data_IF_378359107888
#
_entry.id   IF_378359107888
#
_cell.length_a   1.000
_cell.length_b   1.000
_cell.length_c   1.000
_cell.angle_alpha   90.00
_cell.angle_beta   90.00
_cell.angle_gamma   90.00
#
_symmetry.space_group_name_H-M   'P 1'
#
loop_
_entity.id
_entity.type
_entity.pdbx_description
1 polymer ?
#
# COMPACT_ATOMS: atom_id res chain seq x y z
N UNK A 1 -28.80 4.47 -34.57
CA UNK A 1 -27.12 4.83 -34.29
C UNK A 1 -26.15 3.86 -34.97
N UNK A 2 -25.68 5.14 -36.10
CA UNK A 2 -24.10 4.34 -36.69
C UNK A 2 -23.40 4.16 -35.55
N UNK A 3 -22.10 3.33 -36.36
CA UNK A 3 -21.20 3.28 -34.82
C UNK A 3 -20.28 4.54 -35.07
N UNK A 4 -20.24 5.92 -35.78
CA UNK A 4 -20.28 6.74 -35.28
C UNK A 4 -20.35 7.62 -34.32
N UNK A 5 -21.68 7.48 -34.13
CA UNK A 5 -22.30 8.69 -32.96
C UNK A 5 -22.04 8.14 -31.46
N UNK A 6 -21.88 6.82 -31.49
CA UNK A 6 -21.35 5.94 -30.76
C UNK A 6 -19.32 6.28 -30.34
N UNK A 7 -18.52 6.76 -31.42
CA UNK A 7 -17.23 6.99 -31.57
C UNK A 7 -17.30 8.66 -30.93
N UNK A 8 -17.95 9.33 -31.52
CA UNK A 8 -17.91 10.44 -30.77
C UNK A 8 -18.41 10.85 -29.31
N UNK A 9 -19.24 9.72 -28.86
CA UNK A 9 -19.53 10.22 -27.67
C UNK A 9 -18.49 9.84 -26.68
N UNK A 10 -17.68 9.10 -27.05
CA UNK A 10 -16.51 7.50 -26.66
C UNK A 10 -15.22 8.48 -26.46
N UNK A 11 -15.36 9.49 -27.37
CA UNK A 11 -14.15 10.52 -27.85
C UNK A 11 -14.67 11.72 -27.01
N UNK A 12 -15.31 11.85 -27.02
CA UNK A 12 -15.49 13.13 -25.87
C UNK A 12 -15.93 12.80 -24.46
N UNK A 13 -15.66 11.76 -23.91
CA UNK A 13 -15.55 10.86 -22.84
C UNK A 13 -14.30 10.94 -22.01
N UNK A 14 -13.25 10.23 -23.33
CA UNK A 14 -12.07 10.33 -23.32
C UNK A 14 -11.25 11.35 -23.06
N UNK A 15 -11.85 12.54 -23.87
CA UNK A 15 -10.92 14.33 -24.28
C UNK A 15 -11.11 14.70 -22.47
N UNK A 16 -12.46 14.56 -21.91
CA UNK A 16 -12.85 14.87 -20.54
C UNK A 16 -11.60 14.33 -19.65
N UNK A 17 -11.62 12.68 -19.69
CA UNK A 17 -10.61 12.09 -18.92
C UNK A 17 -9.21 12.05 -18.95
N UNK A 18 -9.01 12.68 -19.92
CA UNK A 18 -7.64 12.85 -21.00
C UNK A 18 -6.61 13.88 -20.68
N UNK A 19 -8.06 15.23 -20.54
CA UNK A 19 -7.87 16.80 -19.85
C UNK A 19 -8.24 17.03 -18.66
N UNK A 20 -8.14 15.68 -17.52
CA UNK A 20 -8.48 15.94 -15.90
C UNK A 20 -7.00 15.73 -15.95
N UNK A 21 -6.91 16.99 -15.17
CA UNK A 21 -5.58 16.85 -14.27
C UNK A 21 -5.82 15.80 -12.82
N UNK A 22 -5.94 13.97 -13.46
CA UNK A 22 -6.09 13.80 -12.40
C UNK A 22 -4.14 13.71 -11.92
N UNK A 23 -4.33 13.89 -10.66
CA UNK A 23 -3.07 13.70 -10.40
C UNK A 23 -2.70 11.96 -9.94
N UNK A 24 -1.44 12.06 -10.21
CA UNK A 24 -0.28 10.90 -10.16
C UNK A 24 -1.60 9.38 -9.65
N UNK A 25 -1.95 9.01 -11.15
CA UNK A 25 -3.15 8.16 -11.06
C UNK A 25 -3.62 6.92 -9.79
N UNK A 26 -4.51 7.18 -9.60
CA UNK A 26 -5.03 5.50 -8.71
C UNK A 26 -5.13 4.74 -8.90
N UNK A 27 -3.65 3.85 -8.02
CA UNK A 27 -3.47 2.79 -8.31
C UNK A 27 -3.72 1.55 -8.81
N UNK A 28 -5.46 1.48 -8.29
CA UNK A 28 -6.34 0.77 -8.88
C UNK A 28 -6.49 0.40 -10.33
N UNK A 29 -6.38 2.19 -10.41
CA UNK A 29 -6.95 2.56 -12.52
C UNK A 29 -5.31 1.53 -12.32
N UNK A 30 -4.09 1.98 -12.64
CA UNK A 30 -3.25 1.65 -13.33
C UNK A 30 -2.64 -0.49 -13.38
N UNK A 31 -3.22 -0.88 -12.10
CA UNK A 31 -3.54 -2.10 -11.64
C UNK A 31 -4.70 -2.46 -13.05
N UNK A 32 -5.56 -1.99 -13.07
CA UNK A 32 -6.87 -2.43 -13.76
C UNK A 32 -6.27 -2.77 -15.39
N UNK A 33 -5.57 -1.40 -15.81
CA UNK A 33 -5.28 -1.10 -16.96
C UNK A 33 -4.17 -2.39 -17.02
N UNK A 34 -3.27 -2.67 -16.35
CA UNK A 34 -2.18 -3.48 -16.84
C UNK A 34 -2.66 -4.91 -16.69
N UNK A 35 -3.82 -5.31 -15.66
CA UNK A 35 -4.87 -6.48 -15.88
C UNK A 35 -5.43 -6.43 -17.26
N UNK A 36 -5.90 -5.64 -17.62
CA UNK A 36 -6.13 -5.49 -18.73
C UNK A 36 -5.48 -5.90 -19.81
N UNK A 37 -4.03 -5.21 -20.42
CA UNK A 37 -3.23 -5.83 -21.37
C UNK A 37 -2.89 -6.78 -21.15
N UNK A 38 -2.31 -7.67 -20.12
CA UNK A 38 -2.19 -9.33 -19.95
C UNK A 38 -3.60 -10.10 -20.37
N UNK A 39 -4.53 -9.95 -20.33
CA UNK A 39 -5.69 -10.18 -20.34
C UNK A 39 -5.98 -10.33 -21.81
N UNK A 40 -5.44 -9.42 -22.62
CA UNK A 40 -5.92 -9.12 -24.17
C UNK A 40 -5.17 -10.12 -25.01
N UNK A 41 -3.58 -9.47 -24.78
CA UNK A 41 -2.51 -10.35 -24.93
C UNK A 41 -2.00 -11.35 -25.17
N UNK A 42 -1.93 -11.89 -23.36
CA UNK A 42 -1.61 -12.87 -22.87
C UNK A 42 -2.18 -14.41 -22.74
N UNK A 43 -3.34 -14.28 -21.69
CA UNK A 43 -4.29 -15.08 -21.24
C UNK A 43 -4.94 -15.33 -21.89
N UNK A 44 -6.05 -14.53 -22.96
CA UNK A 44 -6.79 -14.70 -23.97
C UNK A 44 -6.61 -15.70 -25.37
N UNK A 45 -5.51 -15.50 -25.78
CA UNK A 45 -4.49 -16.27 -26.61
C UNK A 45 -4.46 -17.32 -26.63
N UNK A 46 -3.30 -17.18 -25.17
CA UNK A 46 -3.25 -18.94 -24.46
C UNK A 46 -4.40 -19.89 -24.53
N UNK A 47 -5.83 -19.39 -23.78
CA UNK A 47 -6.31 -20.15 -23.42
C UNK A 47 -7.48 -20.59 -24.79
N UNK A 48 -7.66 -19.78 -25.48
CA UNK A 48 -8.18 -19.76 -26.78
C UNK A 48 -7.91 -20.50 -27.56
N UNK A 49 -6.60 -20.06 -27.84
CA UNK A 49 -5.56 -20.40 -29.42
C UNK A 49 -5.69 -19.52 -30.55
N UNK A 50 -7.16 -18.16 -30.33
CA UNK A 50 -7.13 -17.05 -30.87
C UNK A 50 -5.91 -16.05 -30.80
N UNK A 51 -4.99 -15.93 -31.80
CA UNK A 51 -4.02 -14.67 -31.87
C UNK A 51 -4.67 -13.59 -32.25
N UNK A 52 -5.79 -13.19 -33.00
CA UNK A 52 -6.04 -12.56 -34.31
C UNK A 52 -5.82 -10.80 -33.74
N UNK A 53 -5.65 -10.44 -32.50
CA UNK A 53 -5.82 -9.33 -31.64
C UNK A 53 -4.38 -9.21 -31.34
N UNK A 54 -3.67 -10.18 -30.74
CA UNK A 54 -2.16 -10.47 -30.96
C UNK A 54 -1.30 -9.70 -31.78
N UNK A 55 -1.44 -10.51 -33.20
CA UNK A 55 -1.42 -10.61 -34.46
C UNK A 55 -1.61 -9.17 -35.20
N UNK A 56 -2.86 -8.73 -34.82
CA UNK A 56 -3.31 -6.76 -35.33
C UNK A 56 -2.60 -6.28 -34.47
N UNK A 57 -2.62 -5.99 -33.33
CA UNK A 57 -1.28 -5.47 -32.48
C UNK A 57 0.64 -5.49 -33.01
N UNK A 58 0.63 -6.40 -32.99
CA UNK A 58 1.84 -6.73 -33.85
C UNK A 58 1.98 -5.45 -35.07
N UNK A 59 1.67 -6.27 -35.88
CA UNK A 59 0.72 -5.85 -37.30
C UNK A 59 1.20 -4.30 -37.71
N UNK A 60 0.22 -3.60 -36.73
CA UNK A 60 0.16 -2.31 -36.43
C UNK A 60 1.29 -1.52 -36.06
N UNK A 61 1.55 -2.30 -35.17
CA UNK A 61 2.97 -1.47 -34.74
C UNK A 61 4.10 -1.54 -35.45
N UNK A 62 4.47 -2.87 -36.18
CA UNK A 62 5.28 -3.16 -37.07
C UNK A 62 5.08 -2.21 -38.33
N UNK A 63 4.22 -1.79 -38.77
CA UNK A 63 3.82 -0.84 -40.44
C UNK A 63 4.25 0.48 -39.59
N UNK A 64 3.72 1.18 -38.55
CA UNK A 64 3.69 2.13 -38.07
C UNK A 64 5.37 2.39 -37.51
N UNK A 65 6.07 1.41 -37.46
CA UNK A 65 7.22 1.58 -37.23
C UNK A 65 8.12 2.02 -38.37
N UNK A 66 8.06 0.80 -39.42
CA UNK A 66 8.21 0.93 -40.50
C UNK A 66 9.11 -0.61 -40.65
N UNK A 67 8.92 -1.53 -39.48
CA UNK A 67 9.37 -2.93 -39.37
C UNK A 67 9.05 -3.05 -40.62
N UNK A 68 9.77 -4.27 -41.78
CA UNK A 68 9.34 -4.49 -42.67
C UNK A 68 8.46 -5.97 -42.32
N UNK A 69 8.88 -7.09 -41.35
CA UNK A 69 8.47 -7.88 -40.82
C UNK A 69 6.67 -7.90 -40.54
N UNK A 70 6.25 -8.92 -41.64
CA UNK A 70 4.43 -9.13 -41.08
C UNK A 70 4.19 -10.39 -40.42
N UNK A 71 3.20 -10.36 -39.45
CA UNK A 71 2.97 -11.80 -38.57
C UNK A 71 1.62 -12.38 -39.46
N UNK A 72 1.66 -13.43 -39.93
CA UNK A 72 0.58 -13.77 -41.15
C UNK A 72 0.08 -14.60 -40.31
N UNK A 73 -1.06 -15.37 -40.76
CA UNK A 73 -1.85 -15.67 -39.92
C UNK A 73 -1.26 -17.38 -40.01
N UNK A 74 -0.54 -17.84 -40.77
CA UNK A 74 -0.18 -19.70 -40.76
C UNK A 74 0.99 -19.50 -39.74
N UNK A 75 1.13 -18.31 -39.36
CA UNK A 75 2.51 -18.26 -38.93
C UNK A 75 2.36 -18.90 -37.08
N UNK A 76 3.19 -19.81 -36.54
CA UNK A 76 3.36 -20.54 -35.40
C UNK A 76 3.65 -19.56 -34.31
N UNK A 77 2.16 -18.91 -33.27
CA UNK A 77 2.63 -18.12 -32.26
C UNK A 77 2.94 -18.49 -30.86
N UNK A 78 3.98 -18.60 -30.18
CA UNK A 78 4.42 -19.29 -28.91
C UNK A 78 4.99 -18.17 -27.84
N UNK A 79 3.97 -18.06 -27.14
CA UNK A 79 3.81 -17.25 -25.67
C UNK A 79 5.20 -17.94 -24.92
N UNK A 80 5.80 -17.57 -24.41
CA UNK A 80 7.01 -18.51 -23.67
C UNK A 80 6.66 -18.15 -22.24
N UNK A 81 7.06 -17.07 -21.75
CA UNK A 81 6.51 -17.05 -20.42
C UNK A 81 5.84 -15.15 -20.27
N UNK A 82 4.97 -14.80 -20.32
CA UNK A 82 4.69 -13.26 -19.72
C UNK A 82 4.75 -13.29 -18.32
N UNK A 83 5.44 -12.24 -17.61
CA UNK A 83 6.06 -11.97 -16.54
C UNK A 83 5.19 -12.31 -15.34
N UNK A 84 4.26 -13.12 -15.35
CA UNK A 84 3.22 -12.84 -14.48
C UNK A 84 2.18 -14.19 -14.77
N UNK A 85 2.51 -15.24 -13.67
CA UNK A 85 1.56 -16.25 -13.07
C UNK A 85 0.76 -15.30 -12.13
N UNK A 86 0.61 -14.24 -12.17
CA UNK A 86 0.22 -13.12 -11.22
C UNK A 86 -0.88 -12.39 -11.81
N UNK A 87 -1.85 -12.72 -12.84
CA UNK A 87 -2.67 -12.33 -13.52
C UNK A 87 -3.99 -12.54 -12.62
N UNK A 88 -4.16 -11.50 -11.51
CA UNK A 88 -5.36 -12.09 -11.03
C UNK A 88 -5.00 -12.75 -9.27
N UNK A 89 -3.88 -12.25 -8.58
CA UNK A 89 -3.68 -12.80 -7.47
C UNK A 89 -4.08 -12.14 -6.22
N UNK A 90 -4.97 -12.54 -4.79
CA UNK A 90 -5.32 -12.28 -3.94
C UNK A 90 -4.29 -11.34 -3.41
N UNK A 91 -3.03 -12.37 -3.20
CA UNK A 91 -2.11 -11.68 -2.38
C UNK A 91 -1.34 -10.79 -2.56
N UNK A 92 -1.60 -9.95 -3.88
CA UNK A 92 -0.91 -9.19 -4.41
C UNK A 92 -2.05 -7.40 -3.91
N UNK A 93 -3.50 -8.01 -4.02
CA UNK A 93 -4.85 -6.80 -3.55
C UNK A 93 -4.33 -6.88 -1.89
N UNK A 94 -4.30 -7.74 -1.49
CA UNK A 94 -4.06 -8.01 0.22
C UNK A 94 -2.88 -6.85 0.68
N UNK A 95 -1.98 -7.51 -0.38
CA UNK A 95 -0.63 -6.55 0.29
C UNK A 95 -0.94 -5.12 -0.12
N UNK A 96 -1.54 -4.49 -1.46
CA UNK A 96 -2.39 -3.01 -1.59
C UNK A 96 -2.77 -2.96 -0.31
N UNK A 97 -3.91 -3.65 0.15
CA UNK A 97 -4.62 -2.95 1.24
C UNK A 97 -3.88 -2.23 2.81
N UNK A 98 -2.93 -3.51 3.05
CA UNK A 98 -1.71 -3.44 4.16
C UNK A 98 -0.85 -1.97 4.23
N UNK A 99 -0.17 -1.52 2.59
CA UNK A 99 0.52 -0.46 2.39
C UNK A 99 -0.50 0.85 2.26
N UNK A 100 -1.84 0.64 1.94
CA UNK A 100 -2.39 1.73 2.16
C UNK A 100 -2.98 2.12 3.19
N UNK A 101 -3.22 1.54 4.39
CA UNK A 101 -3.70 1.14 4.96
C UNK A 101 -2.56 1.90 6.39
N UNK A 102 -1.32 1.24 6.17
CA UNK A 102 -0.07 1.84 6.95
C UNK A 102 0.72 3.06 6.32
N UNK A 103 0.00 3.91 5.71
CA UNK A 103 0.28 5.23 5.07
C UNK A 103 1.69 4.96 4.41
N UNK A 104 2.26 3.88 4.10
CA UNK A 104 4.06 3.83 3.78
C UNK A 104 3.96 3.04 3.03
N UNK A 105 3.33 3.55 1.59
CA UNK A 105 3.45 2.57 0.04
C UNK A 105 4.95 2.92 -0.12
N UNK A 106 5.97 2.40 0.04
CA UNK A 106 7.12 1.76 -0.95
C UNK A 106 6.94 1.53 -2.21
N UNK A 107 7.64 2.73 -3.73
CA UNK A 107 7.60 1.79 -4.74
C UNK A 107 8.07 0.81 -5.20
N UNK A 108 8.69 -0.01 -4.18
CA UNK A 108 9.48 -1.07 -4.40
C UNK A 108 8.62 -2.11 -4.17
N UNK A 109 7.15 -2.34 -3.50
CA UNK A 109 6.79 -3.33 -3.51
C UNK A 109 5.79 -3.74 -4.21
N UNK A 110 5.54 -2.83 -5.14
CA UNK A 110 4.59 -3.16 -6.86
C UNK A 110 5.53 -3.42 -8.06
N UNK A 111 7.23 -3.13 -7.45
CA UNK A 111 8.09 -3.39 -9.06
C UNK A 111 7.78 -4.33 -9.27
N UNK A 112 7.84 -4.20 -10.79
CA UNK A 112 7.69 -4.63 -11.99
C UNK A 112 8.83 -5.65 -12.04
N UNK A 113 9.07 -7.04 -11.94
CA UNK A 113 10.32 -8.07 -12.18
C UNK A 113 10.65 -7.64 -13.51
N UNK A 114 12.30 -7.62 -13.98
CA UNK A 114 12.36 -7.50 -14.71
C UNK A 114 12.51 -7.81 -16.56
N UNK A 115 11.58 -8.65 -16.44
CA UNK A 115 10.79 -9.77 -17.75
C UNK A 115 9.58 -8.18 -18.22
N UNK A 116 9.58 -8.62 -19.47
CA UNK A 116 8.59 -8.17 -20.35
C UNK A 116 7.32 -8.75 -20.01
N UNK A 117 6.30 -8.01 -20.02
CA UNK A 117 4.52 -8.50 -19.68
C UNK A 117 4.11 -9.73 -20.48
N UNK A 118 3.99 -9.78 -22.06
CA UNK A 118 4.03 -10.67 -23.03
C UNK A 118 5.66 -11.08 -23.51
N UNK A 119 5.91 -11.88 -23.89
CA UNK A 119 7.03 -12.67 -24.47
C UNK A 119 6.87 -13.70 -25.37
N UNK A 120 6.86 -13.53 -26.93
CA UNK A 120 6.32 -13.84 -27.62
C UNK A 120 7.43 -14.30 -29.04
N UNK A 121 7.49 -15.20 -29.62
CA UNK A 121 8.16 -15.95 -30.28
C UNK A 121 7.60 -16.45 -31.47
N UNK A 122 7.75 -15.85 -32.66
CA UNK A 122 7.16 -16.76 -34.13
C UNK A 122 8.17 -16.56 -35.27
N UNK A 123 8.40 -17.80 -35.87
CA UNK A 123 9.01 -18.25 -36.28
C UNK A 123 10.91 -17.83 -36.17
N UNK A 124 11.50 -16.80 -36.75
CA UNK A 124 12.78 -16.89 -35.91
C UNK A 124 12.80 -14.98 -35.18
N UNK A 125 11.90 -14.73 -35.18
CA UNK A 125 11.89 -13.26 -34.04
C UNK A 125 11.27 -13.22 -32.64
N UNK A 126 11.78 -12.95 -31.71
CA UNK A 126 11.21 -12.35 -30.64
C UNK A 126 10.72 -11.28 -30.47
N UNK A 127 9.19 -11.10 -29.75
CA UNK A 127 9.09 -9.75 -29.65
C UNK A 127 8.31 -9.76 -27.66
N UNK A 128 9.13 -8.71 -27.48
CA UNK A 128 8.78 -8.56 -25.93
C UNK A 128 7.75 -7.24 -25.61
N UNK A 129 6.08 -7.38 -25.50
CA UNK A 129 5.81 -6.00 -25.44
C UNK A 129 5.94 -6.22 -23.88
N UNK A 130 5.66 -5.29 -23.35
CA UNK A 130 5.65 -4.39 -22.20
C UNK A 130 4.71 -3.17 -21.86
N UNK A 131 4.21 -3.12 -20.95
CA UNK A 131 2.63 -1.57 -20.62
C UNK A 131 3.57 -0.94 -19.66
N UNK A 132 3.66 0.25 -19.82
CA UNK A 132 4.55 1.15 -19.09
C UNK A 132 3.18 1.90 -18.69
N UNK A 133 2.89 1.72 -16.86
CA UNK A 133 1.87 2.56 -16.37
C UNK A 133 2.21 3.61 -15.43
N UNK A 134 3.67 3.69 -15.10
CA UNK A 134 4.22 4.31 -14.33
C UNK A 134 4.66 5.55 -15.03
N UNK A 135 5.93 6.39 -13.90
CA UNK A 135 6.06 7.65 -14.55
C UNK A 135 7.18 7.95 -15.56
N UNK A 136 7.48 8.95 -16.55
CA UNK A 136 8.71 8.68 -17.00
C UNK A 136 10.33 8.64 -16.60
N UNK A 137 10.35 8.29 -15.12
CA UNK A 137 11.35 8.32 -14.76
C UNK A 137 11.81 6.98 -14.45
N UNK A 138 10.87 6.04 -13.94
CA UNK A 138 11.10 4.51 -13.61
C UNK A 138 10.84 3.72 -15.21
N UNK A 139 10.45 4.69 -16.23
CA UNK A 139 10.48 4.37 -17.96
C UNK A 139 12.16 4.28 -18.20
N UNK A 140 12.49 5.99 -17.94
CA UNK A 140 13.84 5.92 -18.24
C UNK A 140 14.97 4.89 -17.60
N UNK A 141 14.86 4.77 -16.59
CA UNK A 141 15.81 3.86 -15.80
C UNK A 141 15.56 2.15 -16.57
N UNK A 142 14.51 1.96 -16.84
CA UNK A 142 14.19 0.66 -17.12
C UNK A 142 14.63 0.90 -18.60
N UNK A 143 14.74 1.95 -19.64
CA UNK A 143 15.82 1.97 -20.93
C UNK A 143 17.02 1.97 -20.87
N UNK A 144 17.43 3.02 -19.94
CA UNK A 144 19.15 2.61 -19.86
C UNK A 144 19.60 1.61 -19.18
N UNK A 145 19.04 0.81 -17.99
CA UNK A 145 19.39 -0.59 -17.34
C UNK A 145 19.02 -1.37 -18.05
N UNK A 146 18.72 -1.51 -19.67
CA UNK A 146 18.44 -2.33 -20.94
C UNK A 146 17.84 -3.92 -20.39
N UNK A 147 17.41 -3.89 -19.25
CA UNK A 147 16.92 -5.16 -18.59
C UNK A 147 16.25 -6.25 -19.24
N UNK A 148 15.24 -5.45 -19.82
CA UNK A 148 14.16 -5.71 -21.01
C UNK A 148 14.61 -7.03 -22.17
N UNK A 149 15.75 -5.81 -22.59
CA UNK A 149 16.96 -6.76 -23.73
C UNK A 149 17.18 -7.58 -23.01
N UNK A 150 18.25 -7.21 -22.41
CA UNK A 150 18.97 -8.76 -21.67
C UNK A 150 18.17 -9.62 -21.25
N UNK A 151 17.20 -9.91 -20.97
CA UNK A 151 16.00 -10.48 -21.01
C UNK A 151 15.68 -11.23 -22.29
N UNK A 152 15.05 -10.68 -23.00
CA UNK A 152 15.00 -10.70 -24.62
C UNK A 152 16.16 -11.87 -25.05
N UNK A 153 17.12 -10.88 -24.90
CA UNK A 153 18.60 -11.81 -25.57
C UNK A 153 18.71 -13.11 -24.49
N UNK A 154 18.67 -12.83 -23.08
CA UNK A 154 19.02 -14.29 -22.71
C UNK A 154 17.43 -15.16 -22.73
N UNK A 155 18.30 -16.22 -22.96
CA UNK A 155 17.49 -17.30 -23.23
C UNK A 155 17.50 -17.78 -25.01
N UNK A 156 18.08 -16.82 -25.79
CA UNK A 156 18.00 -17.13 -27.16
C UNK A 156 19.35 -18.59 -27.16
N UNK A 157 18.55 -19.73 -27.41
CA UNK A 157 19.84 -20.43 -28.06
C UNK A 157 20.18 -20.27 -29.76
N UNK A 158 21.50 -20.05 -29.75
CA UNK A 158 22.65 -19.25 -30.54
C UNK A 158 22.00 -19.33 -31.81
N UNK A 159 21.55 -20.36 -31.96
CA UNK A 159 21.01 -21.01 -33.50
C UNK A 159 19.69 -21.13 -34.35
N UNK A 160 18.43 -19.69 -33.39
CA UNK A 160 17.07 -19.85 -33.27
C UNK A 160 16.51 -18.63 -33.80
N UNK A 161 16.90 -17.47 -32.75
CA UNK A 161 16.39 -16.61 -32.80
C UNK A 161 17.25 -15.29 -33.41
N UNK A 162 16.84 -14.76 -34.79
CA UNK A 162 17.67 -13.96 -35.04
C UNK A 162 17.76 -12.37 -35.32
N UNK A 163 16.09 -11.90 -34.86
CA UNK A 163 15.95 -10.50 -34.70
C UNK A 163 14.91 -10.28 -33.32
N UNK A 164 15.14 -9.24 -32.50
CA UNK A 164 14.09 -8.91 -31.45
C UNK A 164 13.50 -7.76 -31.08
N UNK A 165 12.40 -7.43 -30.95
CA UNK A 165 11.46 -6.45 -31.12
C UNK A 165 11.27 -6.32 -29.32
N UNK A 166 11.17 -5.14 -28.79
CA UNK A 166 11.04 -4.89 -27.79
C UNK A 166 9.66 -3.63 -27.89
N UNK A 167 8.80 -3.79 -27.17
CA UNK A 167 7.36 -2.97 -27.88
C UNK A 167 6.62 -2.27 -26.85
N UNK A 168 7.31 -0.66 -26.18
CA UNK A 168 6.55 -0.37 -25.05
C UNK A 168 5.87 0.18 -25.41
N UNK A 169 4.15 0.08 -24.58
CA UNK A 169 3.30 0.68 -24.43
C UNK A 169 3.24 1.87 -23.47
N UNK A 170 2.90 3.19 -23.30
CA UNK A 170 3.61 4.27 -22.47
C UNK A 170 1.70 5.08 -22.29
N UNK A 171 1.18 4.82 -20.70
CA UNK A 171 0.75 5.33 -20.30
C UNK A 171 0.69 6.29 -19.03
N UNK A 172 2.18 6.53 -18.62
CA UNK A 172 2.45 7.25 -17.58
C UNK A 172 3.15 8.97 -18.99
N UNK A 173 3.20 10.24 -17.90
CA UNK A 173 3.62 11.20 -17.64
C UNK A 173 5.16 10.48 -18.39
N UNK A 174 5.02 11.25 -19.59
CA UNK A 174 6.55 11.55 -20.38
C UNK A 174 7.07 12.67 -20.54
N UNK A 175 8.34 12.59 -19.56
CA UNK A 175 9.29 14.01 -19.98
C UNK A 175 10.58 13.54 -21.00
N UNK A 176 10.96 14.68 -21.39
CA UNK A 176 12.23 14.36 -22.04
C UNK A 176 12.59 14.13 -23.43
N UNK A 177 13.07 12.40 -23.57
CA UNK A 177 12.98 12.12 -25.11
C UNK A 177 12.13 11.78 -25.95
N UNK A 178 10.64 11.62 -25.09
CA UNK A 178 9.79 11.51 -25.94
C UNK A 178 9.03 12.92 -26.19
N UNK A 179 9.56 13.82 -25.86
CA UNK A 179 8.95 15.50 -25.74
C UNK A 179 8.39 15.91 -26.99
N UNK A 180 7.28 16.13 -27.87
CA UNK A 180 6.80 16.07 -28.92
C UNK A 180 6.49 14.85 -29.54
N UNK A 181 6.71 13.44 -29.57
CA UNK A 181 6.45 12.68 -30.75
C UNK A 181 5.86 11.58 -29.95
N UNK A 182 4.49 11.48 -31.06
CA UNK A 182 3.46 9.90 -30.31
C UNK A 182 4.32 8.91 -30.54
N UNK A 183 5.62 8.46 -31.24
CA UNK A 183 6.40 7.33 -31.44
C UNK A 183 7.63 7.08 -31.70
N UNK A 184 8.48 6.57 -30.97
CA UNK A 184 9.87 6.64 -31.34
C UNK A 184 10.39 4.89 -31.67
N UNK A 185 11.38 4.93 -32.33
CA UNK A 185 11.78 3.30 -32.37
C UNK A 185 13.57 3.92 -32.47
N UNK A 186 14.29 2.98 -31.59
CA UNK A 186 15.61 2.71 -31.08
C UNK A 186 16.14 1.40 -31.33
N UNK A 187 17.24 1.56 -31.64
CA UNK A 187 18.26 0.01 -31.69
C UNK A 187 18.21 -0.17 -33.44
N UNK A 188 17.54 0.07 -34.88
CA UNK A 188 17.63 -0.19 -35.92
C UNK A 188 18.42 0.22 -36.55
N UNK A 189 18.70 -0.39 -37.58
CA UNK A 189 19.45 -0.23 -38.88
C UNK A 189 18.48 0.29 -40.27
N UNK A 190 19.08 1.85 -40.44
CA UNK A 190 18.20 2.50 -41.53
C UNK A 190 17.98 1.56 -42.93
N UNK A 191 18.92 0.80 -43.22
CA UNK A 191 18.38 -0.14 -43.98
C UNK A 191 17.70 -1.36 -43.55
N UNK A 192 16.95 -1.67 -42.76
CA UNK A 192 16.06 -2.24 -42.22
C UNK A 192 15.02 -1.49 -42.11
N UNK A 193 14.47 -0.67 -42.05
CA UNK A 193 13.94 0.29 -42.86
C UNK A 193 12.89 0.72 -43.54
N UNK A 194 12.29 -0.03 -44.29
CA UNK A 194 11.88 0.36 -45.95
C UNK A 194 12.69 1.48 -46.51
N UNK A 195 13.05 1.13 -47.56
CA UNK A 195 13.95 2.18 -48.37
C UNK A 195 12.56 3.62 -49.35
N UNK A 196 12.58 4.32 -48.74
CA UNK A 196 12.39 5.90 -49.05
C UNK A 196 12.25 6.95 -48.53
N UNK A 197 12.75 8.18 -49.26
CA UNK A 197 13.63 9.15 -48.84
C UNK A 197 13.99 9.68 -47.62
N UNK A 198 15.24 9.61 -47.46
CA UNK A 198 16.47 10.70 -46.74
C UNK A 198 16.25 11.74 -46.27
N UNK A 199 15.26 12.30 -47.01
CA UNK A 199 15.31 14.01 -46.87
C UNK A 199 13.74 14.32 -46.00
N UNK A 200 13.58 13.34 -45.68
CA UNK A 200 12.50 13.92 -44.36
C UNK A 200 12.76 13.60 -43.30
N UNK A 201 13.89 13.44 -42.66
CA UNK A 201 14.05 12.81 -41.35
C UNK A 201 14.72 13.94 -40.36
N UNK A 202 14.61 15.73 -40.66
CA UNK A 202 14.10 16.16 -39.93
C UNK A 202 12.32 16.74 -39.44
N UNK A 203 11.51 15.81 -40.16
CA UNK A 203 9.97 16.07 -40.02
C UNK A 203 9.71 14.71 -39.57
N UNK A 204 9.89 13.42 -39.83
CA UNK A 204 9.53 12.31 -39.24
C UNK A 204 9.63 12.38 -37.46
N UNK A 205 8.01 11.62 -37.35
CA UNK A 205 8.13 11.99 -35.75
C UNK A 205 8.60 10.63 -35.49
N UNK A 206 9.55 10.06 -36.16
CA UNK A 206 10.20 8.89 -35.56
C UNK A 206 11.30 9.17 -34.68
N UNK A 207 12.22 8.93 -34.00
CA UNK A 207 14.01 9.27 -33.74
C UNK A 207 14.78 7.85 -33.23
N UNK A 208 15.33 7.07 -34.82
CA UNK A 208 16.12 6.35 -34.11
C UNK A 208 17.48 6.83 -33.32
N UNK A 209 17.84 5.60 -32.67
CA UNK A 209 19.18 6.40 -31.57
C UNK A 209 19.92 4.82 -31.43
N UNK A 210 20.81 4.27 -31.72
CA UNK A 210 21.72 3.60 -31.19
C UNK A 210 21.73 1.94 -32.39
N UNK A 211 22.74 1.72 -32.92
CA UNK A 211 22.93 0.96 -33.70
C UNK A 211 22.59 -0.83 -33.61
N UNK A 212 21.80 -1.39 -33.47
CA UNK A 212 22.18 -3.10 -33.49
C UNK A 212 21.10 -3.71 -34.37
N UNK A 213 22.32 -4.36 -35.50
CA UNK A 213 21.26 -5.08 -36.87
C UNK A 213 20.57 -6.51 -36.51
N UNK A 214 20.24 -6.58 -35.25
CA UNK A 214 19.26 -7.58 -34.74
C UNK A 214 18.14 -7.14 -33.41
N UNK A 215 18.34 -5.75 -33.55
CA UNK A 215 17.30 -5.42 -32.69
C UNK A 215 16.82 -3.83 -32.47
N UNK A 216 15.47 -4.32 -31.99
CA UNK A 216 14.49 -2.71 -32.21
C UNK A 216 13.48 -2.31 -30.88
N UNK A 217 13.44 -1.24 -30.53
CA UNK A 217 12.53 -0.63 -29.16
C UNK A 217 11.93 0.05 -29.98
N UNK A 218 9.98 -0.24 -29.78
CA UNK A 218 9.60 0.44 -30.24
C UNK A 218 8.51 1.32 -28.93
N UNK A 219 8.93 2.45 -28.71
CA UNK A 219 7.70 3.34 -27.68
C UNK A 219 6.82 4.35 -28.12
N UNK A 220 5.51 3.72 -27.87
CA UNK A 220 4.00 4.33 -28.25
C UNK A 220 3.70 4.93 -26.78
N UNK A 221 4.08 6.51 -26.99
CA UNK A 221 3.11 7.27 -25.99
C UNK A 221 1.34 7.31 -26.51
N UNK A 222 0.60 6.48 -25.54
CA UNK A 222 -0.65 6.11 -25.70
C UNK A 222 -1.82 7.58 -25.31
N UNK A 223 -1.13 8.12 -24.41
CA UNK A 223 -1.71 9.86 -23.93
C UNK A 223 -1.34 10.75 -24.92
N UNK A 224 -0.47 10.12 -26.07
CA UNK A 224 -0.23 11.88 -26.66
C UNK A 224 -1.26 12.29 -27.48
N UNK A 225 -1.51 13.12 -27.34
CA UNK A 225 -2.85 13.60 -28.24
C UNK A 225 -2.93 13.88 -29.83
N UNK A 226 -1.82 13.94 -30.38
CA UNK A 226 -1.65 13.61 -31.99
C UNK A 226 -1.91 12.08 -32.39
N UNK A 227 -1.52 11.64 -31.57
CA UNK A 227 -1.47 9.89 -32.10
C UNK A 227 -3.17 9.37 -32.50
N UNK A 228 -4.40 9.60 -31.90
CA UNK A 228 -5.46 9.79 -32.78
C UNK A 228 -5.18 10.31 -34.21
N UNK A 229 -5.00 11.82 -34.66
CA UNK A 229 -4.91 12.11 -35.86
C UNK A 229 -4.09 11.31 -36.84
N UNK A 230 -2.69 11.20 -36.07
CA UNK A 230 -1.74 10.42 -37.30
C UNK A 230 -1.70 8.95 -37.23
N UNK A 231 -1.86 8.64 -36.15
CA UNK A 231 -1.68 7.18 -36.17
C UNK A 231 -3.20 6.33 -35.32
N UNK A 232 -4.43 6.52 -36.32
CA UNK A 232 -5.75 6.08 -36.02
C UNK A 232 -5.59 4.57 -34.93
N UNK A 233 -4.98 3.96 -35.52
CA UNK A 233 -4.81 2.46 -35.51
C UNK A 233 -4.56 1.81 -34.64
N UNK A 234 -3.65 3.14 -34.11
CA UNK A 234 -2.83 2.87 -32.55
C UNK A 234 -3.72 3.21 -31.59
N UNK A 235 -4.30 4.43 -31.72
CA UNK A 235 -5.08 5.18 -31.23
C UNK A 235 -6.38 4.14 -30.25
N UNK A 236 -6.89 3.40 -31.25
CA UNK A 236 -7.65 2.49 -31.52
C UNK A 236 -7.21 1.09 -30.39
N UNK A 237 -5.88 0.78 -30.53
CA UNK A 237 -5.42 -0.30 -29.42
C UNK A 237 -5.57 0.42 -28.80
N UNK A 238 -4.87 1.34 -28.13
CA UNK A 238 -4.77 2.51 -26.98
C UNK A 238 -5.73 2.61 -26.02
N UNK A 239 -7.17 2.69 -27.17
CA UNK A 239 -8.53 2.87 -26.66
C UNK A 239 -9.26 1.55 -26.04
N UNK A 240 -9.08 0.42 -26.67
CA UNK A 240 -9.24 -0.62 -26.31
C UNK A 240 -8.35 -1.12 -24.87
N UNK A 241 -6.96 -1.06 -24.54
CA UNK A 241 -6.29 -1.22 -23.60
C UNK A 241 -6.72 -0.54 -22.31
N UNK A 242 -7.42 1.36 -23.06
CA UNK A 242 -7.41 1.89 -21.56
C UNK A 242 -8.71 1.85 -21.05
N UNK A 243 -9.56 1.40 -21.77
CA UNK A 243 -11.30 0.99 -21.41
C UNK A 243 -11.31 -0.41 -21.24
N UNK A 244 -10.69 -1.62 -21.87
CA UNK A 244 -10.93 -2.62 -21.70
C UNK A 244 -12.38 -2.84 -22.43
N UNK A 245 -12.34 -1.88 -23.64
CA UNK A 245 -13.70 -2.79 -24.51
C UNK A 245 -12.98 -2.69 -25.69
N UNK A 246 -12.84 -4.15 -26.30
CA UNK A 246 -12.51 -4.70 -27.47
C UNK A 246 -13.70 -4.19 -28.80
N UNK A 247 -12.81 -3.79 -29.71
CA UNK A 247 -14.09 -2.92 -30.78
C UNK A 247 -14.76 -4.09 -31.82
N UNK A 248 -13.86 -5.48 -31.85
CA UNK A 248 -15.53 -6.28 -32.78
C UNK A 248 -15.19 -7.83 -32.41
N UNK A 249 -15.26 -7.97 -31.22
CA UNK A 249 -15.27 -9.50 -30.69
C UNK A 249 -16.26 -9.34 -29.39
N UNK A 250 -17.40 -9.50 -29.39
CA UNK A 250 -18.26 -9.80 -29.02
C UNK A 250 -18.21 -11.12 -27.46
N UNK A 251 -18.08 -11.93 -28.39
CA UNK A 251 -17.43 -13.30 -27.29
C UNK A 251 -16.79 -13.13 -26.74
N UNK A 252 -15.61 -12.12 -27.35
CA UNK A 252 -14.44 -12.14 -26.30
C UNK A 252 -14.70 -11.16 -25.02
N UNK A 253 -15.13 -9.91 -25.08
CA UNK A 253 -15.68 -8.92 -24.45
C UNK A 253 -16.46 -9.67 -23.31
N UNK A 254 -17.43 -10.81 -23.79
CA UNK A 254 -18.45 -11.56 -22.63
C UNK A 254 -17.26 -12.10 -21.82
N UNK A 255 -16.32 -12.81 -22.38
CA UNK A 255 -15.24 -13.80 -21.28
C UNK A 255 -14.65 -12.95 -20.72
N UNK A 256 -13.62 -11.72 -21.35
CA UNK A 256 -13.13 -10.56 -20.45
C UNK A 256 -14.11 -10.47 -19.28
N UNK A 257 -14.91 -9.50 -19.70
CA UNK A 257 -15.75 -9.45 -18.41
C UNK A 257 -16.35 -10.73 -17.46
N UNK A 258 -16.56 -11.75 -17.93
CA UNK A 258 -16.74 -12.93 -17.05
C UNK A 258 -15.52 -13.32 -15.86
N UNK A 259 -14.58 -12.70 -16.55
CA UNK A 259 -12.81 -13.29 -16.10
C UNK A 259 -12.57 -12.36 -14.90
N UNK A 260 -13.03 -10.78 -15.38
CA UNK A 260 -12.80 -9.99 -14.59
C UNK A 260 -14.04 -9.78 -13.39
N UNK A 261 -14.92 -10.15 -13.71
CA UNK A 261 -15.81 -10.12 -12.82
C UNK A 261 -15.76 -11.50 -11.26
N UNK A 262 -15.38 -12.67 -11.78
CA UNK A 262 -15.14 -13.62 -11.07
C UNK A 262 -13.42 -13.02 -10.19
N UNK A 263 -12.71 -12.24 -10.70
CA UNK A 263 -11.70 -11.61 -9.79
C UNK A 263 -11.83 -10.75 -8.60
N UNK A 264 -12.70 -10.03 -9.22
CA UNK A 264 -13.63 -8.71 -8.49
C UNK A 264 -14.31 -9.75 -6.87
N UNK A 265 -15.16 -10.50 -7.89
CA UNK A 265 -15.87 -11.68 -6.74
C UNK A 265 -15.20 -12.25 -5.41
N UNK A 266 -13.86 -12.06 -5.91
CA UNK A 266 -12.59 -13.15 -5.25
C UNK A 266 -12.17 -12.00 -4.43
N UNK A 267 -11.48 -10.72 -4.66
CA UNK A 267 -10.98 -9.79 -4.45
C UNK A 267 -12.33 -9.55 -3.06
N UNK A 268 -13.17 -9.47 -3.56
CA UNK A 268 -14.34 -8.59 -2.55
C UNK A 268 -14.55 -9.50 -1.05
N UNK A 269 -14.61 -11.13 -1.52
CA UNK A 269 -14.66 -12.04 -0.30
C UNK A 269 -13.16 -11.82 0.62
N UNK A 270 -12.44 -11.43 -0.35
CA UNK A 270 -11.32 -11.59 0.05
C UNK A 270 -10.85 -10.41 1.71
N UNK A 271 -11.30 -9.30 1.11
CA UNK A 271 -11.50 -8.06 1.48
C UNK A 271 -12.24 -7.97 2.77
N UNK A 272 -13.64 -8.79 2.47
CA UNK A 272 -14.11 -8.97 3.53
C UNK A 272 -13.61 -9.55 4.83
N UNK A 273 -12.50 -11.28 4.30
CA UNK A 273 -11.95 -11.21 5.37
C UNK A 273 -11.15 -10.68 6.15
N UNK A 274 -10.47 -9.89 5.47
CA UNK A 274 -9.74 -8.81 5.30
C UNK A 274 -10.12 -7.84 6.83
N UNK A 275 -11.09 -7.82 6.40
CA UNK A 275 -11.89 -6.57 7.68
C UNK A 275 -12.24 -6.66 8.66
N UNK A 276 -12.85 -8.28 8.49
CA UNK A 276 -13.63 -8.74 9.57
C UNK A 276 -12.28 -9.35 10.31
N UNK A 277 -11.21 -10.17 9.84
CA UNK A 277 -10.20 -10.06 10.99
C UNK A 277 -9.70 -9.11 12.02
N UNK A 278 -9.70 -7.71 10.89
CA UNK A 278 -8.93 -6.20 11.75
C UNK A 278 -9.91 -6.09 12.57
N UNK A 279 -11.29 -5.98 12.79
CA UNK A 279 -12.62 -5.49 13.24
C UNK A 279 -11.83 -6.44 14.77
N UNK A 280 -12.38 -8.02 14.42
CA UNK A 280 -12.24 -8.14 15.48
C UNK A 280 -10.98 -8.38 16.62
N UNK A 281 -9.95 -8.18 15.69
CA UNK A 281 -8.54 -8.31 16.30
C UNK A 281 -8.32 -6.81 17.16
N UNK A 282 -9.29 -5.59 16.83
CA UNK A 282 -9.27 -4.47 17.54
C UNK A 282 -10.33 -4.66 18.77
N UNK A 283 -11.23 -4.89 18.69
CA UNK A 283 -12.11 -4.93 19.70
C UNK A 283 -11.38 -6.10 20.79
N UNK A 284 -11.24 -7.41 20.49
CA UNK A 284 -9.90 -7.80 21.33
C UNK A 284 -9.31 -7.41 21.56
N UNK A 285 -8.33 -6.94 21.11
CA UNK A 285 -7.04 -5.96 21.81
C UNK A 285 -7.48 -4.87 22.49
N UNK A 286 -8.32 -4.21 22.03
CA UNK A 286 -9.42 -3.33 23.53
C UNK A 286 -9.64 -3.88 24.70
N UNK A 287 -10.37 -4.59 24.66
CA UNK A 287 -10.95 -5.45 25.55
C UNK A 287 -9.87 -5.92 26.68
N UNK A 288 -8.69 -6.76 26.31
CA UNK A 288 -7.85 -7.34 26.63
C UNK A 288 -7.20 -6.32 27.28
N UNK A 289 -6.45 -4.95 26.71
CA UNK A 289 -6.06 -3.73 27.26
C UNK A 289 -7.12 -3.19 28.00
N UNK A 290 -8.30 -3.33 27.90
CA UNK A 290 -9.16 -2.29 29.05
C UNK A 290 -8.98 -3.26 30.64
N UNK A 291 -9.09 -4.70 30.06
CA UNK A 291 -9.02 -5.39 31.47
C UNK A 291 -8.01 -5.10 32.19
N UNK A 292 -6.58 -5.80 31.35
CA UNK A 292 -5.77 -5.62 32.09
C UNK A 292 -5.74 -4.15 32.77
N UNK A 293 -5.24 -3.08 31.77
CA UNK A 293 -5.32 -1.99 32.53
C UNK A 293 -6.01 -1.96 33.80
N UNK A 294 -7.53 -2.34 33.73
CA UNK A 294 -8.00 -2.07 35.05
C UNK A 294 -7.81 -2.62 35.81
N UNK A 295 -7.72 -4.31 36.00
CA UNK A 295 -7.08 -4.96 36.86
C UNK A 295 -5.77 -4.57 37.72
N UNK A 296 -5.04 -4.20 37.01
CA UNK A 296 -3.25 -3.65 37.76
C UNK A 296 -3.51 -2.00 38.11
N UNK A 297 -4.19 -1.10 37.45
CA UNK A 297 -4.89 -0.25 38.38
C UNK A 297 -5.98 -0.29 39.26
N UNK A 298 -6.08 -1.30 39.45
CA UNK A 298 -7.67 -1.60 40.81
C UNK A 298 -6.20 -1.94 42.08
N UNK A 299 -5.55 -3.54 41.60
CA UNK A 299 -4.61 -3.89 42.18
C UNK A 299 -3.60 -3.17 43.21
N UNK A 300 -2.98 -1.82 42.14
CA UNK A 300 -2.05 -0.71 42.53
C UNK A 300 -2.58 0.21 43.61
N UNK A 301 -3.90 0.75 43.13
CA UNK A 301 -4.71 1.35 43.81
C UNK A 301 -5.26 1.02 45.40
N UNK A 302 -5.42 -0.31 45.16
CA UNK A 302 -6.03 -1.04 46.35
C UNK A 302 -4.88 -1.06 47.34
N UNK A 303 -3.90 -1.68 46.91
CA UNK A 303 -2.43 -1.54 47.71
C UNK A 303 -2.05 -0.20 48.27
N UNK A 304 -2.01 0.63 47.52
CA UNK A 304 -1.08 1.91 48.18
C UNK A 304 -2.35 2.52 48.90
N UNK A 305 -3.71 2.57 48.62
CA UNK A 305 -4.59 3.02 49.42
C UNK A 305 -4.74 2.48 51.14
N UNK A 306 -4.90 1.24 50.72
CA UNK A 306 -4.84 0.35 52.18
C UNK A 306 -3.40 0.78 53.47
N UNK A 307 -2.10 0.00 52.50
CA UNK A 307 -1.35 0.53 52.87
C UNK A 307 -0.65 1.85 53.59
N UNK A 308 -1.08 2.69 52.97
CA UNK A 308 -1.83 4.02 53.34
C UNK A 308 -2.13 4.37 54.84
N UNK A 309 -3.94 3.96 54.35
CA UNK A 309 -4.38 4.18 55.06
C UNK A 309 -4.44 3.38 56.67
N UNK A 310 -3.75 2.23 56.44
CA UNK A 310 -3.70 1.77 58.12
C UNK A 310 -2.49 2.25 58.63
N UNK A 311 -1.18 2.94 57.69
CA UNK A 311 -0.29 2.79 58.62
C UNK A 311 -0.41 4.12 59.36
N UNK A 312 -1.29 5.53 58.99
CA UNK A 312 -1.91 6.41 59.47
C UNK A 312 -2.92 6.25 60.29
N UNK A 313 -3.69 5.71 59.83
CA UNK A 313 -4.75 5.30 60.84
C UNK A 313 -4.30 4.65 62.15
N UNK A 314 -3.28 3.26 62.20
CA UNK A 314 -2.74 2.82 63.22
C UNK A 314 -1.69 4.21 64.40
N UNK A 315 -0.92 4.70 63.44
CA UNK A 315 0.35 5.70 63.99
C UNK A 315 -0.22 6.72 65.01
N UNK A 316 -1.46 7.07 64.32
CA UNK A 316 -2.32 8.33 64.89
C UNK A 316 -3.30 7.75 66.00
N UNK A 317 -3.95 6.53 66.02
CA UNK A 317 -4.80 6.22 66.97
C UNK A 317 -3.98 5.50 67.90
N UNK A 318 -3.02 4.63 67.77
CA UNK A 318 -1.97 4.54 68.85
C UNK A 318 -1.08 5.53 69.37
N UNK A 319 -1.07 6.50 69.21
CA UNK A 319 -0.34 7.82 69.65
C UNK A 319 -1.82 9.00 70.48
N UNK A 320 -2.47 8.85 69.67
CA UNK A 320 -3.94 9.20 71.07
C UNK A 320 -4.46 8.35 72.05
N UNK A 321 -3.92 6.77 71.94
CA UNK A 321 -4.31 6.05 73.00
C UNK A 321 -3.27 5.90 73.98
N UNK A 322 -2.00 6.12 73.63
CA UNK A 322 -0.72 5.77 74.81
C UNK A 322 -0.61 7.32 75.25
N UNK A 323 -1.33 8.30 74.98
CA UNK A 323 -1.22 9.44 75.30
C UNK A 323 -2.21 9.38 76.51
N UNK A 324 -3.51 9.31 75.97
CA UNK A 324 -4.60 9.34 76.86
C UNK A 324 -3.92 8.19 78.15
N UNK A 325 -3.58 6.76 77.86
CA UNK A 325 -3.37 6.22 78.95
C UNK A 325 -2.35 6.49 79.97
N UNK A 326 -1.55 7.52 79.34
CA UNK A 326 -0.36 7.72 80.19
C UNK A 326 -0.92 9.35 81.05
N UNK A 327 -1.58 9.55 80.77
CA UNK A 327 -2.50 10.80 81.55
C UNK A 327 -3.05 10.67 82.32
N UNK A 328 -3.95 9.36 82.14
CA UNK A 328 -4.89 8.72 83.04
C UNK A 328 -4.10 8.11 84.42
N UNK A 329 -2.99 7.37 83.76
CA UNK A 329 -2.36 6.92 84.96
C UNK A 329 -1.62 8.29 85.86
N UNK A 330 -0.97 8.82 85.71
CA UNK A 330 -0.52 10.31 85.71
C UNK A 330 -1.39 10.66 86.81
N UNK A 331 -2.63 10.59 86.73
CA UNK A 331 -3.97 11.43 87.40
C UNK A 331 -4.30 10.55 88.38
N UNK A 332 -4.33 9.18 88.30
CA UNK A 332 -4.27 7.97 89.33
C UNK A 332 -3.87 8.24 90.53
N UNK A 333 -1.95 7.88 89.48
CA UNK A 333 -0.78 8.32 90.44
C UNK A 333 -0.73 9.90 91.23
N UNK A 334 -1.52 11.15 90.97
CA UNK A 334 -1.38 12.15 91.50
C UNK A 334 -1.97 11.56 92.90
N UNK A 335 -3.83 11.11 92.86
CA UNK A 335 -4.57 10.85 93.74
C UNK A 335 -4.09 10.00 94.44
N UNK A 336 -3.17 9.01 94.29
CA UNK A 336 -2.78 7.68 95.33
C UNK A 336 -1.55 8.84 96.17
N UNK A 337 -0.98 9.70 95.68
CA UNK A 337 0.49 10.17 95.93
C UNK A 337 0.01 11.24 97.28
N UNK A 338 -0.98 12.11 96.79
CA UNK A 338 -2.06 12.85 98.08
C UNK A 338 -2.39 12.32 98.94
N UNK A 339 -3.35 11.36 98.41
CA UNK A 339 -3.94 10.57 99.94
C UNK A 339 -3.08 9.78 100.73
N UNK A 340 -1.73 9.40 100.59
CA UNK A 340 -0.38 8.89 101.11
C UNK A 340 0.12 9.85 102.36
N UNK A 341 0.17 11.33 102.06
CA UNK A 341 0.19 12.24 102.79
C UNK A 341 -0.50 13.10 102.93
N UNK A 342 -1.97 13.08 102.89
CA UNK A 342 -3.13 14.19 103.66
C UNK A 342 -2.98 14.05 105.04
N UNK A 343 -2.77 12.87 106.03
CA UNK A 343 -2.89 13.29 107.27
C UNK A 343 -1.02 13.67 107.55
N UNK A 344 -0.63 13.62 106.95
CA UNK A 344 0.86 14.45 107.28
C UNK A 344 1.58 15.84 107.29
N UNK A 345 0.46 16.23 106.01
CA UNK A 345 1.29 17.53 105.62
C UNK A 345 0.19 18.43 105.62
N UNK A 346 -0.19 19.77 105.23
CA UNK A 346 -0.97 20.66 104.56
C UNK A 346 -0.82 20.51 103.29
N UNK A 347 -2.02 21.79 102.83
CA UNK A 347 -2.28 21.09 101.26
C UNK A 347 -1.30 21.86 100.61
N UNK A 348 -0.33 23.24 101.15
CA UNK A 348 0.68 23.98 100.33
C UNK A 348 1.78 22.93 100.07
N UNK A 349 2.30 21.92 101.30
CA UNK A 349 3.33 21.39 101.40
C UNK A 349 3.58 20.32 100.63
N UNK A 350 2.27 19.76 100.33
CA UNK A 350 1.81 18.50 99.43
C UNK A 350 1.74 18.89 98.09
N UNK A 351 1.16 20.34 97.64
CA UNK A 351 0.96 20.65 96.05
C UNK A 351 2.66 20.98 95.74
N UNK A 352 2.95 21.40 96.45
CA UNK A 352 4.86 21.90 96.69
C UNK A 352 5.63 20.34 96.17
N UNK A 353 5.24 18.91 96.79
CA UNK A 353 6.38 18.64 97.07
C UNK A 353 5.92 17.73 95.42
N UNK A 354 4.76 17.87 95.26
CA UNK A 354 4.10 16.41 94.09
C UNK A 354 3.98 17.26 92.79
N UNK A 355 4.36 18.56 93.34
CA UNK A 355 4.76 20.01 92.15
C UNK A 355 3.05 19.78 91.39
N UNK A 356 1.96 19.88 91.74
CA UNK A 356 0.20 19.53 91.56
C UNK A 356 -0.51 21.12 91.61
N UNK A 357 -1.47 20.94 91.33
CA UNK A 357 -2.23 22.54 91.44
C UNK A 357 -2.81 22.39 93.09
N UNK A 358 -2.57 22.89 93.88
CA UNK A 358 -3.34 23.12 95.19
C UNK A 358 -4.20 23.05 95.52
N UNK A 359 -5.32 23.24 94.12
CA UNK A 359 -6.74 23.05 94.16
C UNK A 359 -7.43 21.58 93.98
N UNK A 360 -6.88 21.13 93.13
CA UNK A 360 -6.62 19.45 93.27
C UNK A 360 -6.17 18.78 94.38
N UNK A 361 -5.26 19.09 95.26
CA UNK A 361 -5.22 18.63 96.47
C UNK A 361 -6.40 18.70 97.60
N UNK A 362 -6.92 20.20 97.50
CA UNK A 362 -7.99 20.49 98.19
C UNK A 362 -9.15 19.62 97.87
N UNK A 363 -9.61 19.67 96.70
CA UNK A 363 -10.55 18.81 96.40
C UNK A 363 -10.50 16.91 96.53
N UNK A 364 -9.40 16.24 96.32
CA UNK A 364 -9.03 14.91 96.90
C UNK A 364 -9.23 15.43 97.96
N UNK A 365 -8.71 16.04 99.38
CA UNK A 365 -8.85 16.10 100.48
C UNK A 365 -10.28 16.56 101.59
N UNK A 366 -11.24 16.79 100.22
CA UNK A 366 -12.76 17.66 100.43
C UNK A 366 -13.37 16.26 100.38
N UNK A 367 -13.10 15.48 98.65
CA UNK A 367 -13.64 14.31 99.15
C UNK A 367 -13.31 12.94 99.93
N UNK A 368 -12.20 13.15 100.22
CA UNK A 368 -12.13 12.02 101.68
C UNK A 368 -12.91 12.47 103.25
N UNK A 369 -13.59 13.35 103.19
CA UNK A 369 -14.09 13.74 104.17
C UNK A 369 -15.80 13.56 104.33
N UNK A 370 -16.38 13.17 102.77
CA UNK A 370 -17.60 12.61 102.95
C UNK A 370 -17.39 11.65 102.95
#
# INVERSE_FOLDING_TARGET
MKCNDRYQEIENKLRKDLNTRYSLEDLPTLLYKDQMFKMLYYVYPTETGDYSMLRYLINTIFKVARIPEVVGEDEEIKILVGGTDRVFNEEMYLKYLKAVESDNIQEDDFLRKLAGDVNIVIGNYRIVLDMQTGTSHTLKNRIINNNLITYATNNIREDTVFKVYSIWLVLGNITGFMKNKPIKVIGMHEEELGKEDTRLHNKSKIAVDMKFEHFGIVVINLKHRELEKDFPDVFEIGYELITGIPKSNKKMFSWINQKINLFFKEVRNSMTKYYTARQLGREEGHEEGFEQGLEQGLEQGLEQGLEQGLEQGLEQGLEQGLEQGREEAREEYEIVAVKAMIDLLNDEAIATRLNINIEKVRAIRLNQLD
#
